data_IF_699224776213
#
_entry.id   IF_699224776213
#
_cell.length_a   1.000
_cell.length_b   1.000
_cell.length_c   1.000
_cell.angle_alpha   90.00
_cell.angle_beta   90.00
_cell.angle_gamma   90.00
#
_symmetry.space_group_name_H-M   'P 1'
#
loop_
_entity.id
_entity.type
_entity.pdbx_description
1 polymer ?
#
# COMPACT_ATOMS: atom_id res chain seq x y z
N UNK A 1 -7.51 24.57 21.92
CA UNK A 1 -8.41 23.12 20.86
C UNK A 1 -9.29 24.32 19.98
N UNK A 2 -10.32 24.79 20.88
CA UNK A 2 -11.21 25.80 20.18
C UNK A 2 -11.05 27.03 19.41
N UNK A 3 -9.73 27.60 19.62
CA UNK A 3 -9.15 28.63 18.95
C UNK A 3 -8.06 28.29 18.14
N UNK A 4 -7.46 26.79 17.88
CA UNK A 4 -6.59 26.28 16.90
C UNK A 4 -7.84 25.81 16.05
N UNK A 5 -8.56 24.57 16.09
CA UNK A 5 -10.09 24.66 15.51
C UNK A 5 -10.43 25.83 14.36
N UNK A 6 -10.64 27.04 15.17
CA UNK A 6 -10.95 28.05 13.90
C UNK A 6 -10.06 28.83 13.62
N UNK A 7 -8.91 28.23 13.57
CA UNK A 7 -7.71 28.95 12.95
C UNK A 7 -7.10 28.33 11.95
N UNK A 8 -6.77 26.74 11.98
CA UNK A 8 -6.31 25.70 11.06
C UNK A 8 -7.98 24.59 10.30
N UNK A 9 -8.75 24.94 11.04
CA UNK A 9 -10.06 24.13 11.01
C UNK A 9 -9.89 24.08 8.83
N UNK A 10 -9.64 24.71 8.30
CA UNK A 10 -9.75 24.67 6.74
C UNK A 10 -9.14 24.18 5.99
N UNK A 11 -7.69 24.61 7.26
CA UNK A 11 -6.55 23.57 6.36
C UNK A 11 -6.11 22.46 6.56
N UNK A 12 -7.00 22.00 7.92
CA UNK A 12 -6.75 20.51 8.41
C UNK A 12 -7.82 19.52 6.85
N UNK A 13 -8.69 20.41 6.50
CA UNK A 13 -9.81 19.11 5.78
C UNK A 13 -8.42 19.56 4.43
N UNK A 14 -8.29 20.48 3.66
CA UNK A 14 -7.56 20.85 2.33
C UNK A 14 -6.64 20.06 2.35
N UNK A 15 -5.57 19.67 3.56
CA UNK A 15 -4.45 19.33 3.70
C UNK A 15 -5.26 17.66 3.91
N UNK A 16 -6.12 17.19 4.61
CA UNK A 16 -6.55 15.68 4.72
C UNK A 16 -6.90 15.21 3.38
N UNK A 17 -7.40 16.27 2.50
CA UNK A 17 -7.72 15.38 0.74
C UNK A 17 -6.58 15.26 -0.03
N UNK A 18 -5.94 16.33 0.07
CA UNK A 18 -4.33 16.81 -0.45
C UNK A 18 -3.32 15.23 0.22
N UNK A 19 -3.58 15.09 1.59
CA UNK A 19 -2.92 13.91 1.75
C UNK A 19 -3.15 12.05 1.51
N UNK A 20 -4.83 12.35 1.34
CA UNK A 20 -5.46 11.35 0.71
C UNK A 20 -5.14 10.84 -0.73
N UNK A 21 -5.23 12.17 -1.56
CA UNK A 21 -5.29 11.93 -3.01
C UNK A 21 -3.67 10.95 -3.13
N UNK A 22 -2.47 11.98 -2.64
CA UNK A 22 -1.11 11.42 -2.54
C UNK A 22 -1.20 10.29 -2.69
N UNK A 23 -1.87 9.86 -1.67
CA UNK A 23 -1.69 8.05 -0.69
C UNK A 23 -2.54 7.44 -1.83
N UNK A 24 -3.74 7.61 -2.22
CA UNK A 24 -4.67 7.04 -3.14
C UNK A 24 -3.94 6.37 -4.50
N UNK A 25 -3.84 7.87 -5.21
CA UNK A 25 -3.00 7.74 -6.33
C UNK A 25 -2.12 6.54 -6.10
N UNK A 26 -0.82 6.70 -5.58
CA UNK A 26 0.39 6.14 -5.32
C UNK A 26 -0.08 4.21 -4.94
N UNK A 27 -0.90 3.62 -4.01
CA UNK A 27 -1.72 2.88 -3.63
C UNK A 27 -2.32 2.23 -5.18
N UNK A 28 -2.91 2.91 -5.93
CA UNK A 28 -3.55 2.37 -7.26
C UNK A 28 -2.73 1.76 -8.09
N UNK A 29 -1.69 2.45 -8.35
CA UNK A 29 -0.44 2.52 -9.63
C UNK A 29 0.07 1.12 -8.60
N UNK A 30 0.36 1.57 -7.53
CA UNK A 30 0.99 -0.09 -7.04
C UNK A 30 0.58 -1.31 -6.74
N UNK A 31 -1.46 -1.25 -6.84
CA UNK A 31 -2.04 -2.54 -7.07
C UNK A 31 -1.88 -2.87 -8.36
N UNK A 32 -2.43 -2.30 -9.50
CA UNK A 32 -2.26 -2.39 -11.14
C UNK A 32 -1.10 -2.94 -11.45
N UNK A 33 0.19 -1.81 -10.56
CA UNK A 33 2.01 -2.98 -11.64
C UNK A 33 1.95 -4.31 -10.88
N UNK A 34 1.66 -4.20 -9.41
CA UNK A 34 2.43 -5.63 -8.04
C UNK A 34 1.41 -7.12 -8.55
N UNK A 35 -0.05 -6.71 -8.63
CA UNK A 35 -0.47 -7.86 -8.42
C UNK A 35 -0.58 -8.63 -10.02
N UNK A 36 -0.32 -7.90 -10.76
CA UNK A 36 0.45 -8.77 -12.11
C UNK A 36 1.16 -9.15 -12.10
N UNK A 37 2.60 -8.58 -11.92
CA UNK A 37 3.68 -8.89 -11.67
C UNK A 37 3.53 -10.29 -11.12
N UNK A 38 3.28 -9.76 -10.04
CA UNK A 38 2.99 -10.90 -8.85
C UNK A 38 2.83 -12.25 -9.49
N UNK A 39 1.68 -12.01 -10.17
CA UNK A 39 0.77 -13.56 -10.83
C UNK A 39 1.85 -14.12 -11.64
N UNK A 40 2.71 -13.23 -12.40
CA UNK A 40 3.96 -14.05 -13.43
C UNK A 40 4.83 -14.22 -12.70
N UNK A 41 5.30 -13.52 -11.61
CA UNK A 41 6.47 -14.22 -10.73
C UNK A 41 6.55 -15.87 -10.08
N UNK A 42 5.28 -15.22 -9.99
CA UNK A 42 4.39 -16.69 -9.09
C UNK A 42 4.49 -18.31 -10.01
N UNK A 43 4.61 -18.40 -11.22
CA UNK A 43 5.03 -19.68 -12.38
C UNK A 43 6.38 -19.68 -12.09
N UNK A 44 7.38 -18.75 -11.11
CA UNK A 44 8.99 -19.78 -11.58
C UNK A 44 9.50 -19.75 -10.04
N UNK A 45 9.53 -20.62 -9.32
CA UNK A 45 10.07 -20.43 -8.27
C UNK A 45 11.09 -19.72 -8.27
N UNK A 46 12.58 -19.98 -8.99
CA UNK A 46 13.33 -18.82 -8.59
C UNK A 46 13.76 -17.65 -9.22
N UNK A 47 13.10 -17.17 -10.00
CA UNK A 47 12.79 -15.87 -10.19
C UNK A 47 11.68 -15.07 -9.35
N UNK A 48 10.83 -15.34 -8.38
CA UNK A 48 10.08 -15.22 -7.95
C UNK A 48 10.98 -15.10 -6.34
N UNK A 49 11.73 -16.17 -6.21
CA UNK A 49 12.57 -16.07 -4.96
C UNK A 49 13.93 -15.10 -4.83
N UNK A 50 14.46 -14.65 -6.17
CA UNK A 50 15.38 -13.99 -6.73
C UNK A 50 14.36 -12.35 -6.43
N UNK A 51 13.70 -12.20 -6.90
CA UNK A 51 12.46 -10.70 -6.92
C UNK A 51 12.40 -10.42 -5.50
N UNK A 52 11.68 -11.22 -4.52
CA UNK A 52 11.07 -11.24 -3.32
C UNK A 52 12.71 -10.51 -2.31
N UNK A 53 13.70 -11.45 -2.91
CA UNK A 53 14.93 -10.54 -2.09
C UNK A 53 15.11 -9.11 -2.21
N UNK A 54 15.49 -9.46 -3.92
CA UNK A 54 15.94 -7.70 -4.01
C UNK A 54 14.68 -6.57 -3.59
N UNK A 55 13.45 -6.82 -3.68
CA UNK A 55 12.48 -6.36 -2.86
C UNK A 55 12.38 -6.54 -0.93
N UNK A 56 12.75 -7.32 -0.71
CA UNK A 56 13.07 -7.36 0.92
C UNK A 56 14.34 -6.58 0.70
N UNK A 57 15.15 -6.31 0.47
CA UNK A 57 16.06 -5.51 0.15
C UNK A 57 16.24 -4.35 0.32
N UNK A 58 15.34 -3.72 -1.02
CA UNK A 58 14.79 -1.87 -1.27
C UNK A 58 14.07 -2.15 -0.25
N UNK A 59 13.20 -2.46 0.57
CA UNK A 59 12.21 -2.29 2.11
C UNK A 59 13.29 -1.46 3.09
N UNK A 60 14.31 -2.00 3.06
CA UNK A 60 15.41 -1.68 3.80
C UNK A 60 15.87 -0.38 4.29
N UNK A 61 16.15 0.20 2.53
CA UNK A 61 16.24 2.01 2.66
C UNK A 61 15.65 2.66 3.09
N UNK A 62 15.89 3.45 3.98
CA UNK A 62 14.92 4.50 4.91
C UNK A 62 13.79 5.24 3.73
N UNK A 63 12.58 4.84 4.07
CA UNK A 63 11.67 6.01 3.43
C UNK A 63 11.51 6.99 3.01
N UNK A 64 12.12 7.77 3.52
CA UNK A 64 12.61 9.50 3.45
C UNK A 64 14.02 9.33 2.65
N UNK A 65 14.46 8.42 2.15
CA UNK A 65 16.04 9.13 1.30
C UNK A 65 15.18 8.28 0.48
N UNK A 66 14.67 7.60 -0.14
CA UNK A 66 13.85 7.30 -1.03
C UNK A 66 12.88 8.66 -2.02
N UNK A 67 12.16 9.46 -1.03
CA UNK A 67 11.88 10.34 -0.91
C UNK A 67 13.07 11.65 -1.22
N UNK A 68 13.78 12.13 -0.58
CA UNK A 68 14.74 12.88 -1.08
C UNK A 68 15.65 13.04 -2.57
N UNK A 69 16.03 11.26 -2.65
CA UNK A 69 16.63 11.07 -3.91
C UNK A 69 15.79 11.38 -5.34
N UNK A 70 14.00 11.57 -4.75
CA UNK A 70 12.99 11.72 -6.04
C UNK A 70 13.91 13.23 -6.64
N UNK A 71 13.95 14.07 -5.42
CA UNK A 71 13.89 15.52 -6.14
C UNK A 71 14.86 15.78 -7.25
N UNK A 72 16.34 15.47 -6.90
CA UNK A 72 17.19 15.48 -8.22
C UNK A 72 16.93 14.92 -9.78
N UNK A 73 15.57 13.64 -9.96
CA UNK A 73 15.48 13.12 -10.67
C UNK A 73 13.82 13.84 -11.24
N UNK A 74 13.44 14.10 -10.67
CA UNK A 74 11.82 14.58 -10.86
C UNK A 74 11.16 16.12 -10.11
N UNK A 75 12.34 16.49 -9.53
CA UNK A 75 11.87 18.35 -8.80
C UNK A 75 11.10 17.82 -7.84
N UNK A 76 10.73 18.93 -7.42
CA UNK A 76 9.79 19.14 -5.90
C UNK A 76 8.47 18.80 -6.48
N UNK A 77 7.51 18.44 -5.52
CA UNK A 77 6.28 18.29 -5.49
C UNK A 77 5.28 16.78 -5.46
N UNK A 78 3.92 16.69 -5.97
CA UNK A 78 3.40 15.66 -5.45
C UNK A 78 3.77 14.43 -6.94
N UNK A 79 4.03 14.79 -7.80
CA UNK A 79 4.31 13.60 -8.72
C UNK A 79 5.60 13.14 -7.96
N UNK A 80 7.04 13.49 -7.38
CA UNK A 80 8.26 12.70 -6.66
C UNK A 80 7.81 11.85 -5.79
N UNK A 81 6.97 12.20 -4.83
CA UNK A 81 6.47 11.53 -3.82
C UNK A 81 5.15 10.41 -4.31
N UNK A 82 4.73 10.52 -5.01
CA UNK A 82 4.10 9.44 -5.68
C UNK A 82 4.54 8.61 -5.67
N UNK A 83 5.31 8.94 -7.15
CA UNK A 83 6.69 7.30 -7.21
C UNK A 83 7.61 6.94 -6.50
N UNK A 84 7.99 7.44 -5.51
CA UNK A 84 8.63 7.36 -4.81
C UNK A 84 7.76 6.04 -3.21
N UNK A 85 6.53 6.46 -2.92
CA UNK A 85 5.55 6.07 -2.33
C UNK A 85 5.12 4.84 -3.19
N UNK A 86 4.71 4.99 -4.48
CA UNK A 86 4.34 3.48 -5.27
C UNK A 86 5.34 2.47 -5.01
N UNK A 87 6.95 3.26 -5.53
CA UNK A 87 7.65 1.95 -5.31
C UNK A 87 8.24 1.37 -4.06
N UNK A 88 7.37 1.82 -2.76
CA UNK A 88 8.02 1.16 -1.54
C UNK A 88 6.70 0.75 -1.22
N UNK A 89 5.54 0.59 -1.67
CA UNK A 89 4.09 -0.09 -1.18
C UNK A 89 3.94 -0.94 -2.16
N UNK A 90 4.62 -1.28 -3.16
CA UNK A 90 4.49 -2.08 -4.21
C UNK A 90 5.27 -3.59 -3.93
N UNK A 91 6.28 -3.36 -3.12
CA UNK A 91 6.44 -4.37 -2.36
C UNK A 91 5.76 -5.64 -1.60
N UNK A 92 5.11 -4.79 -0.88
CA UNK A 92 4.35 -5.90 0.46
C UNK A 92 3.09 -6.37 -0.56
N UNK A 93 2.35 -5.75 -1.53
CA UNK A 93 1.49 -6.02 -2.51
C UNK A 93 2.43 -7.17 -3.33
N UNK A 94 3.28 -7.45 -3.62
CA UNK A 94 3.70 -7.99 -4.47
C UNK A 94 3.77 -9.42 -4.03
N UNK A 95 5.14 -9.49 -3.02
CA UNK A 95 5.42 -10.46 -1.69
C UNK A 95 3.67 -11.30 -1.73
N UNK A 96 2.86 -10.50 -0.99
CA UNK A 96 1.28 -11.21 -0.56
C UNK A 96 1.05 -11.91 -2.37
N UNK A 97 0.72 -11.33 -3.11
CA UNK A 97 0.53 -11.66 -4.29
C UNK A 97 1.55 -13.23 -4.42
N UNK A 98 2.51 -12.92 -4.80
CA UNK A 98 3.37 -14.36 -5.09
C UNK A 98 3.06 -14.97 -3.71
N UNK A 99 3.49 -14.77 -2.80
CA UNK A 99 3.33 -16.06 -1.17
C UNK A 99 1.66 -16.51 -1.71
N UNK A 100 0.70 -15.75 -2.06
CA UNK A 100 -0.76 -16.37 -2.32
C UNK A 100 -0.91 -17.16 -3.04
N UNK A 101 -0.41 -17.13 -4.30
CA UNK A 101 -0.16 -18.52 -5.13
C UNK A 101 0.65 -19.70 -4.60
N UNK A 102 1.48 -19.16 -4.09
CA UNK A 102 2.29 -20.00 -4.41
C UNK A 102 2.34 -21.09 -3.04
N UNK A 103 1.30 -20.47 -1.76
CA UNK A 103 0.93 -21.83 -0.64
C UNK A 103 0.01 -22.31 -0.98
N UNK A 104 -0.89 -22.13 -2.38
CA UNK A 104 -1.86 -22.80 -2.51
C UNK A 104 -1.50 -24.63 -2.52
N UNK A 105 -2.29 -25.30 -1.68
CA UNK A 105 -1.96 -27.12 -2.21
C UNK A 105 -1.56 -27.54 -3.24
N UNK A 106 -0.38 -28.27 -3.76
CA UNK A 106 -0.06 -28.72 -4.38
C UNK A 106 -0.62 -29.60 -5.18
N UNK A 107 -1.56 -30.28 -3.83
CA UNK A 107 -2.92 -31.48 -4.39
C UNK A 107 -3.98 -30.99 -5.36
N UNK A 108 -4.50 -29.45 -4.90
CA UNK A 108 -5.65 -28.80 -5.57
C UNK A 108 -5.45 -28.32 -6.62
N UNK A 109 -3.81 -28.05 -7.32
CA UNK A 109 -3.75 -27.52 -8.69
C UNK A 109 -3.36 -28.93 -9.23
N UNK A 110 -3.01 -30.20 -8.69
CA UNK A 110 -2.99 -31.32 -9.17
C UNK A 110 -4.44 -32.03 -9.74
N UNK A 111 -5.05 -31.55 -8.93
CA UNK A 111 -6.76 -32.66 -8.93
C UNK A 111 -7.25 -31.51 -9.97
N UNK A 112 -7.06 -30.28 -9.81
CA UNK A 112 -7.56 -29.28 -11.31
C UNK A 112 -6.86 -29.31 -12.81
N UNK A 113 -5.59 -29.88 -13.31
CA UNK A 113 -4.82 -30.88 -13.68
C UNK A 113 -5.23 -32.02 -14.01
N UNK A 114 -5.61 -32.60 -13.49
CA UNK A 114 -6.51 -34.51 -13.46
C UNK A 114 -8.16 -34.13 -14.30
N UNK A 115 -8.46 -32.52 -13.64
CA UNK A 115 -10.07 -32.40 -14.18
C UNK A 115 -10.09 -31.93 -16.11
N UNK A 116 -8.66 -31.65 -15.88
CA UNK A 116 -8.48 -31.11 -17.86
C UNK A 116 -8.33 -30.05 -17.76
N UNK A 117 -8.08 -29.07 -16.82
CA UNK A 117 -7.88 -27.48 -16.83
C UNK A 117 -6.67 -27.10 -17.38
N UNK A 118 -6.88 -26.27 -18.20
CA UNK A 118 -6.10 -25.51 -19.26
C UNK A 118 -4.95 -24.81 -17.90
N UNK A 119 -4.13 -24.13 -18.10
CA UNK A 119 -3.22 -23.02 -17.19
C UNK A 119 -4.13 -21.80 -17.11
N UNK A 120 -4.32 -21.37 -17.90
CA UNK A 120 -5.64 -20.42 -17.74
C UNK A 120 -6.69 -20.71 -16.99
N UNK A 121 -7.25 -21.38 -17.18
CA UNK A 121 -8.51 -22.25 -15.91
C UNK A 121 -8.20 -22.15 -14.92
N UNK A 122 -6.81 -22.87 -14.73
CA UNK A 122 -6.50 -22.81 -13.19
C UNK A 122 -5.96 -22.05 -12.78
N UNK A 123 -5.50 -20.81 -13.47
CA UNK A 123 -5.21 -19.71 -12.51
C UNK A 123 -6.21 -18.65 -12.23
N UNK A 124 -7.44 -17.87 -13.29
CA UNK A 124 -8.09 -17.91 -12.74
C UNK A 124 -9.24 -18.51 -11.69
N UNK A 125 -9.83 -19.56 -12.45
CA UNK A 125 -11.00 -20.39 -11.64
C UNK A 125 -10.49 -20.93 -9.81
N UNK A 126 -9.09 -21.66 -10.16
CA UNK A 126 -8.70 -21.78 -8.86
C UNK A 126 -7.45 -21.10 -8.31
N UNK A 127 -6.44 -20.51 -8.83
CA UNK A 127 -5.97 -20.08 -8.06
C UNK A 127 -5.97 -18.60 -7.22
N UNK A 128 -6.33 -17.80 -8.58
CA UNK A 128 -6.41 -16.54 -8.17
C UNK A 128 -7.42 -16.41 -6.85
N UNK A 129 -8.71 -17.16 -6.93
CA UNK A 129 -9.92 -16.87 -5.86
C UNK A 129 -9.24 -17.70 -4.03
N UNK A 130 -8.07 -18.24 -4.86
CA UNK A 130 -7.42 -19.25 -3.51
C UNK A 130 -6.59 -17.86 -2.76
N UNK A 131 -5.96 -17.41 -4.25
CA UNK A 131 -4.99 -15.91 -3.27
C UNK A 131 -5.34 -14.65 -2.83
N UNK A 132 -6.31 -14.71 -3.21
CA UNK A 132 -7.23 -13.48 -3.19
C UNK A 132 -7.21 -12.26 -1.90
N UNK A 133 -7.63 -13.84 -0.73
CA UNK A 133 -6.85 -13.30 0.51
C UNK A 133 -6.14 -12.63 0.67
N UNK A 134 -4.79 -13.07 0.31
CA UNK A 134 -3.43 -13.07 0.97
C UNK A 134 -3.10 -11.36 -0.38
N UNK A 135 -3.86 -11.48 -1.42
CA UNK A 135 -3.70 -10.25 -2.29
C UNK A 135 -3.94 -9.04 -1.44
N UNK A 136 -5.42 -9.07 -0.95
CA UNK A 136 -6.20 -8.19 -0.56
C UNK A 136 -5.41 -7.93 0.96
N UNK A 137 -4.84 -8.78 1.66
CA UNK A 137 -4.24 -8.78 3.24
C UNK A 137 -2.61 -7.54 2.35
N UNK A 138 -2.30 -7.73 1.07
CA UNK A 138 -1.03 -6.71 1.00
C UNK A 138 -1.43 -5.75 0.60
N UNK A 139 -3.01 -5.87 0.32
CA UNK A 139 -3.38 -4.29 -0.12
C UNK A 139 -3.58 -3.30 0.82
N UNK A 140 -4.58 -4.17 1.80
CA UNK A 140 -4.50 -3.51 3.35
C UNK A 140 -3.30 -2.97 4.06
N UNK A 141 -2.05 -3.68 3.78
CA UNK A 141 -0.73 -3.46 4.83
C UNK A 141 -0.61 -2.22 3.90
N UNK A 142 -0.39 -1.98 3.00
CA UNK A 142 0.10 -1.61 1.73
C UNK A 142 -0.26 -0.27 1.65
N UNK A 143 -2.02 -0.38 1.89
CA UNK A 143 -2.52 1.08 1.96
C UNK A 143 -2.12 2.24 3.70
N UNK A 144 -2.07 1.13 4.69
CA UNK A 144 -2.04 1.58 5.94
C UNK A 144 -0.27 2.85 5.91
N UNK A 145 0.45 1.51 5.33
CA UNK A 145 2.06 2.18 4.77
C UNK A 145 1.99 3.68 4.10
N UNK A 146 1.49 3.17 3.28
CA UNK A 146 1.15 4.56 2.02
C UNK A 146 0.84 5.72 2.81
N UNK A 147 -0.27 5.53 3.65
CA UNK A 147 -1.06 6.72 4.39
C UNK A 147 -0.13 7.55 5.36
N UNK A 148 1.07 6.06 6.01
CA UNK A 148 1.59 7.05 6.65
C UNK A 148 3.17 7.67 6.38
N UNK A 149 3.72 7.15 5.69
CA UNK A 149 4.34 7.48 5.04
C UNK A 149 4.64 9.10 3.49
N UNK A 150 2.81 8.64 3.39
CA UNK A 150 2.69 9.96 2.84
C UNK A 150 2.74 11.90 3.65
N UNK A 151 2.90 11.42 5.00
CA UNK A 151 3.58 12.41 5.97
C UNK A 151 4.77 12.92 5.91
N UNK A 152 5.80 11.94 5.62
CA UNK A 152 7.05 12.15 5.00
C UNK A 152 7.25 13.00 3.51
N UNK A 153 6.30 13.03 2.67
CA UNK A 153 6.31 13.22 1.43
C UNK A 153 5.85 14.70 1.53
N UNK A 154 5.47 15.42 2.38
CA UNK A 154 5.47 16.83 2.78
C UNK A 154 6.99 17.71 2.43
N UNK A 155 7.94 16.76 3.02
CA UNK A 155 8.97 17.38 2.77
C UNK A 155 9.66 17.59 1.39
N UNK A 156 9.38 16.32 0.58
CA UNK A 156 9.56 16.93 -1.05
C UNK A 156 8.38 17.90 -1.74
N UNK A 157 8.32 18.75 -0.66
CA UNK A 157 6.85 19.49 -1.22
C UNK A 157 5.32 18.99 -2.03
N UNK A 158 5.79 17.59 -1.45
CA UNK A 158 3.76 16.98 -1.86
C UNK A 158 2.83 17.63 -0.98
N UNK A 159 2.55 18.17 0.13
CA UNK A 159 1.78 18.87 0.71
C UNK A 159 1.50 17.52 1.61
N UNK A 160 0.26 17.78 1.79
CA UNK A 160 -0.89 17.02 2.63
C UNK A 160 -0.70 17.53 4.13
N UNK A 161 -1.14 16.35 5.59
CA UNK A 161 -1.07 16.49 6.31
C UNK A 161 0.55 16.65 6.76
N UNK A 162 1.40 16.18 6.50
CA UNK A 162 2.73 15.84 6.97
C UNK A 162 3.27 17.47 6.93
N UNK A 163 2.66 18.88 6.30
CA UNK A 163 2.70 20.16 6.70
C UNK A 163 3.01 20.57 7.84
N UNK A 164 1.51 20.08 8.20
CA UNK A 164 1.14 20.33 9.68
C UNK A 164 2.37 19.65 10.43
N UNK A 165 2.10 18.47 10.31
CA UNK A 165 3.91 18.18 11.56
C UNK A 165 5.00 18.60 11.24
N UNK A 166 5.25 18.86 10.15
CA UNK A 166 6.64 19.82 10.11
C UNK A 166 6.71 20.99 10.38
N UNK A 167 5.60 21.61 10.34
CA UNK A 167 5.56 23.02 10.59
C UNK A 167 5.78 23.63 12.39
N UNK A 168 4.85 22.13 12.52
CA UNK A 168 4.22 22.42 14.46
C UNK A 168 5.93 22.31 14.81
N UNK A 169 6.68 20.80 14.41
CA UNK A 169 7.97 20.97 14.73
C UNK A 169 8.50 22.43 14.86
N UNK A 170 8.89 23.04 13.53
CA UNK A 170 9.55 24.25 13.04
C UNK A 170 9.13 25.32 14.28
N UNK A 171 7.41 25.28 14.43
CA UNK A 171 7.04 26.32 15.65
C UNK A 171 7.35 26.15 16.61
N UNK A 172 7.53 24.80 17.41
CA UNK A 172 7.44 24.25 18.28
C UNK A 172 5.79 24.29 19.07
N UNK A 173 5.08 23.52 18.03
CA UNK A 173 3.95 23.73 18.21
C UNK A 173 3.41 22.23 18.26
N UNK A 174 3.21 21.95 19.77
CA UNK A 174 2.36 20.24 19.58
C UNK A 174 0.90 20.16 19.15
N UNK A 175 -0.37 20.91 19.53
CA UNK A 175 -1.03 20.78 19.03
C UNK A 175 -1.43 20.72 17.65
N UNK A 176 -0.78 21.55 16.38
CA UNK A 176 -0.74 21.39 15.07
C UNK A 176 -0.07 19.48 14.85
N UNK A 177 1.02 19.18 15.44
CA UNK A 177 1.52 17.60 15.56
C UNK A 177 0.23 16.70 15.82
N UNK A 178 -0.10 16.97 16.81
CA UNK A 178 -1.40 16.04 17.31
C UNK A 178 -2.21 15.73 16.70
N UNK A 179 -2.73 17.16 16.27
CA UNK A 179 -4.13 17.00 15.15
C UNK A 179 -3.55 16.68 13.71
N UNK A 180 -2.45 16.66 13.07
CA UNK A 180 -2.17 15.92 12.06
C UNK A 180 -1.88 14.29 12.20
N UNK A 181 -1.20 13.80 13.07
CA UNK A 181 -1.04 12.46 13.34
C UNK A 181 -2.65 11.88 13.82
N UNK A 182 -3.22 12.58 14.45
CA UNK A 182 -4.68 12.21 14.41
C UNK A 182 -5.49 11.78 13.39
N UNK A 183 -5.79 13.19 12.60
CA UNK A 183 -6.15 12.60 11.14
C UNK A 183 -5.52 11.39 10.24
N UNK A 184 -4.26 11.99 10.51
CA UNK A 184 -3.81 10.75 9.42
C UNK A 184 -3.84 9.07 10.23
N UNK A 185 -3.65 9.08 11.14
CA UNK A 185 -4.36 7.61 11.57
C UNK A 185 -5.72 7.22 11.43
N UNK A 186 -6.59 8.21 11.51
CA UNK A 186 -8.09 8.24 11.29
C UNK A 186 -8.24 7.73 9.75
N UNK A 187 -7.73 8.31 9.26
CA UNK A 187 -7.34 8.25 7.57
C UNK A 187 -7.15 6.71 7.39
N UNK A 188 -5.67 6.26 7.73
CA UNK A 188 -5.47 4.85 7.69
C UNK A 188 -6.22 3.67 8.10
N UNK A 189 -7.00 3.84 9.34
CA UNK A 189 -7.99 3.22 9.76
C UNK A 189 -8.80 3.05 9.04
N UNK A 190 -9.57 4.24 8.78
CA UNK A 190 -10.41 4.45 7.76
C UNK A 190 -10.57 3.37 6.40
N UNK A 191 -9.42 3.67 5.66
CA UNK A 191 -9.28 3.13 4.62
C UNK A 191 -8.86 1.27 4.74
N UNK A 192 -8.34 0.91 5.89
CA UNK A 192 -8.12 -0.12 6.14
C UNK A 192 -9.11 -0.52 6.27
N UNK A 193 -9.94 -0.21 7.25
CA UNK A 193 -11.28 -0.79 7.62
C UNK A 193 -12.32 -0.82 6.14
N UNK A 194 -12.26 0.54 5.04
CA UNK A 194 -13.18 -0.27 3.84
C UNK A 194 -12.53 -0.99 3.20
N UNK A 195 -11.03 -1.70 3.11
CA UNK A 195 -10.72 -2.54 2.37
C UNK A 195 -10.81 -4.24 3.22
N UNK A 196 -11.16 -3.88 4.55
CA UNK A 196 -11.20 -4.92 5.44
C UNK A 196 -12.94 -5.07 4.99
N UNK A 197 -14.07 -4.55 4.36
CA UNK A 197 -15.41 -5.03 3.90
C UNK A 197 -15.46 -5.67 2.58
N UNK A 198 -14.58 -4.97 1.35
CA UNK A 198 -14.17 -5.75 0.45
C UNK A 198 -13.76 -7.16 0.62
N UNK A 199 -12.52 -7.04 1.34
CA UNK A 199 -11.80 -8.27 1.42
C UNK A 199 -13.00 -9.42 2.12
N UNK A 200 -14.14 -9.02 2.58
CA UNK A 200 -15.18 -10.01 3.20
C UNK A 200 -16.26 -9.82 2.18
N UNK A 201 -16.27 -9.17 1.40
CA UNK A 201 -17.40 -9.38 -0.18
C UNK A 201 -16.46 -10.02 -0.81
N UNK A 202 -15.50 -10.20 -1.24
CA UNK A 202 -14.98 -10.58 -2.52
C UNK A 202 -14.23 -12.06 -1.81
N UNK A 203 -13.63 -12.19 -0.33
CA UNK A 203 -13.19 -13.80 -0.32
C UNK A 203 -14.67 -14.44 0.21
N UNK A 204 -14.71 -15.68 -0.60
CA UNK A 204 -15.98 -16.48 -0.27
C UNK A 204 -15.65 -17.01 0.97
N UNK A 205 -17.03 -17.96 1.69
CA UNK A 205 -17.15 -17.56 3.27
C UNK A 205 -16.05 -19.16 3.32
N UNK A 206 -16.10 -20.17 2.60
CA UNK A 206 -15.44 -21.02 2.48
C UNK A 206 -13.88 -21.20 2.91
N UNK A 207 -13.39 -19.36 2.05
CA UNK A 207 -11.78 -19.55 2.28
C UNK A 207 -11.36 -18.95 3.34
N UNK A 208 -11.97 -18.38 4.21
CA UNK A 208 -11.72 -17.60 5.34
C UNK A 208 -10.62 -17.98 6.20
N UNK A 209 -9.53 -18.39 6.26
CA UNK A 209 -8.74 -18.81 6.88
C UNK A 209 -9.12 -18.47 8.45
N UNK A 210 -9.71 -19.18 9.80
CA UNK A 210 -10.19 -18.72 10.82
C UNK A 210 -8.84 -17.99 11.33
N UNK A 211 -8.91 -16.88 12.02
CA UNK A 211 -7.71 -16.02 12.66
C UNK A 211 -8.37 -16.82 13.70
#
# INVERSE_FOLDING_TARGET
MKAFLNEYGSQLVSKTIEHFYISIIALLIAIVVAVPVGILLSRTTKTANVVLTIAGVLQTIPTLAVLAIMIPIFGVGKTPAIVALFIYVLLPILNNTVLGVKNIDKNVIQAGQSMGMTQFQLMKDVQMPLALPMIISGIRLSSVYVISWATLASYVGAGGLGDLVFNGLNLYQPPMIISAAILVTLLALIVDFLLSLVEKWAVPKGLKVSR
#
